data_IF_522876987539
#
_entry.id   IF_522876987539
#
_cell.length_a   1.000
_cell.length_b   1.000
_cell.length_c   1.000
_cell.angle_alpha   90.00
_cell.angle_beta   90.00
_cell.angle_gamma   90.00
#
_symmetry.space_group_name_H-M   'P 1'
#
loop_
_entity.id
_entity.type
_entity.pdbx_description
1 polymer ?
#
# COMPACT_ATOMS: atom_id res chain seq x y z
N UNK A 1 21.65 13.77 -20.01
CA UNK A 1 20.11 13.43 -19.57
C UNK A 1 19.12 15.15 -19.97
N UNK A 2 18.42 15.44 -20.73
CA UNK A 2 17.73 16.21 -21.17
C UNK A 2 16.09 15.92 -20.04
N UNK A 3 16.02 17.08 -19.40
CA UNK A 3 14.64 16.86 -18.50
C UNK A 3 13.78 18.00 -19.51
N UNK A 4 12.78 17.41 -20.19
CA UNK A 4 11.68 18.32 -20.62
C UNK A 4 10.85 18.46 -19.64
N UNK A 5 10.49 19.94 -18.99
CA UNK A 5 9.64 19.80 -17.81
C UNK A 5 8.35 20.64 -18.76
N UNK A 6 6.97 20.12 -18.69
CA UNK A 6 5.81 20.57 -19.16
C UNK A 6 4.99 21.65 -18.15
N UNK A 7 4.78 23.01 -19.58
CA UNK A 7 4.08 23.86 -18.55
C UNK A 7 2.71 23.51 -18.13
N UNK A 8 2.37 24.32 -16.68
CA UNK A 8 0.86 23.64 -16.44
C UNK A 8 0.53 22.12 -15.78
N UNK A 9 1.48 21.74 -15.78
CA UNK A 9 1.77 20.39 -15.22
C UNK A 9 2.19 20.24 -13.58
N UNK A 10 1.38 19.55 -12.95
CA UNK A 10 1.69 19.43 -11.45
C UNK A 10 3.68 19.23 -11.12
N UNK A 11 3.92 18.32 -11.68
CA UNK A 11 5.68 17.84 -11.64
C UNK A 11 5.94 19.30 -12.87
N UNK A 12 5.84 20.26 -13.48
CA UNK A 12 6.23 20.46 -14.38
C UNK A 12 6.49 22.18 -13.92
N UNK A 13 6.73 23.17 -14.89
CA UNK A 13 6.69 24.44 -14.79
C UNK A 13 5.87 25.11 -13.92
N UNK A 14 5.85 25.41 -12.47
CA UNK A 14 4.18 26.16 -12.22
C UNK A 14 4.18 27.61 -12.46
N UNK A 15 2.97 27.88 -12.74
CA UNK A 15 2.30 28.71 -12.97
C UNK A 15 1.71 29.88 -11.52
N UNK A 16 2.31 30.97 -11.14
CA UNK A 16 1.79 31.62 -10.06
C UNK A 16 0.07 31.99 -10.48
N UNK A 17 -1.02 31.89 -9.25
CA UNK A 17 -0.68 31.35 -8.05
C UNK A 17 -1.07 29.71 -7.93
N UNK A 18 -0.19 29.09 -8.72
CA UNK A 18 -0.20 27.74 -8.39
C UNK A 18 0.59 27.50 -6.23
N UNK A 19 -0.25 26.74 -5.77
CA UNK A 19 0.32 26.36 -4.66
C UNK A 19 0.61 25.17 -4.52
N UNK A 20 2.26 24.64 -3.91
CA UNK A 20 2.31 23.61 -3.42
C UNK A 20 1.22 22.53 -3.38
N UNK A 21 1.27 21.42 -3.27
CA UNK A 21 0.80 20.70 -2.73
C UNK A 21 0.99 20.41 -1.46
N UNK A 22 -0.26 19.96 -0.55
CA UNK A 22 -0.39 19.98 1.03
C UNK A 22 0.82 18.46 1.00
N UNK A 23 0.82 17.54 0.21
CA UNK A 23 1.96 16.39 0.37
C UNK A 23 2.90 16.12 -0.97
N UNK A 24 3.61 17.48 -0.57
CA UNK A 24 5.03 17.27 -1.98
C UNK A 24 5.63 16.30 -2.08
N UNK A 25 5.83 14.88 -0.94
CA UNK A 25 6.18 13.84 -1.15
C UNK A 25 5.62 12.81 -1.92
N UNK A 26 3.89 12.92 -2.41
CA UNK A 26 3.39 11.66 -2.60
C UNK A 26 3.72 12.50 -4.32
N UNK A 27 3.45 13.96 -4.79
CA UNK A 27 3.91 14.39 -6.06
C UNK A 27 5.44 13.80 -6.60
N UNK A 28 6.65 13.72 -5.58
CA UNK A 28 8.02 13.24 -5.84
C UNK A 28 8.04 11.59 -5.89
N UNK A 29 7.18 10.85 -5.55
CA UNK A 29 6.90 9.47 -5.51
C UNK A 29 6.06 9.79 -7.22
N UNK A 30 5.21 9.77 -7.44
CA UNK A 30 4.55 10.13 -9.21
C UNK A 30 5.76 10.54 -10.22
N UNK A 31 6.84 10.97 -9.73
CA UNK A 31 7.94 11.53 -10.51
C UNK A 31 8.97 9.96 -10.74
N UNK A 32 9.18 9.70 -9.22
CA UNK A 32 10.46 8.70 -8.87
C UNK A 32 9.73 7.42 -9.76
N UNK A 33 8.79 7.43 -9.45
CA UNK A 33 7.62 5.80 -9.85
C UNK A 33 8.09 5.63 -11.33
N UNK A 34 7.24 5.87 -12.16
CA UNK A 34 7.19 6.09 -13.98
C UNK A 34 8.66 6.37 -14.53
N UNK A 35 9.37 7.06 -13.74
CA UNK A 35 10.83 6.88 -14.20
C UNK A 35 11.37 5.34 -13.93
N UNK A 36 11.43 4.92 -13.06
CA UNK A 36 11.81 3.44 -12.34
C UNK A 36 11.06 2.70 -13.34
N UNK A 37 10.11 2.52 -13.80
CA UNK A 37 9.28 1.76 -14.25
C UNK A 37 9.68 1.51 -16.09
N UNK A 38 9.93 3.02 -16.63
CA UNK A 38 10.44 3.10 -17.49
C UNK A 38 11.82 2.79 -17.86
N UNK A 39 12.23 3.01 -17.06
CA UNK A 39 14.15 1.97 -17.06
C UNK A 39 13.75 0.39 -17.22
N UNK A 40 12.78 -0.07 -15.93
CA UNK A 40 12.68 -1.26 -15.78
C UNK A 40 12.47 -1.84 -17.63
N UNK A 41 11.46 -1.18 -18.59
CA UNK A 41 11.04 -1.83 -19.72
C UNK A 41 12.38 -1.28 -20.96
N UNK A 42 13.06 -0.50 -20.98
CA UNK A 42 14.44 -0.43 -21.32
C UNK A 42 14.88 -1.64 -21.08
N UNK A 43 15.26 -2.44 -20.03
CA UNK A 43 15.90 -3.76 -20.03
C UNK A 43 15.75 -4.60 -18.37
N UNK A 44 16.14 -5.78 -18.63
CA UNK A 44 15.86 -6.01 -17.51
C UNK A 44 17.13 -5.69 -16.69
N UNK A 45 16.38 -5.07 -15.33
CA UNK A 45 17.56 -5.74 -13.95
C UNK A 45 18.00 -3.53 -14.17
N UNK A 46 17.32 -2.68 -14.96
CA UNK A 46 17.85 -1.32 -15.05
C UNK A 46 16.98 -0.51 -14.13
N UNK A 47 15.79 -1.57 -14.02
CA UNK A 47 14.41 -0.10 -12.92
C UNK A 47 14.08 -1.19 -12.29
N UNK A 48 13.19 -0.53 -11.33
CA UNK A 48 12.34 -1.34 -10.58
C UNK A 48 10.53 -1.10 -11.52
N UNK A 49 9.58 -1.75 -10.57
CA UNK A 49 8.06 -2.13 -10.50
C UNK A 49 7.64 -0.47 -9.60
N UNK A 50 6.58 -0.33 -10.01
CA UNK A 50 6.14 1.15 -8.88
C UNK A 50 6.01 0.85 -7.78
N UNK A 51 6.37 1.61 -7.15
CA UNK A 51 5.51 1.50 -5.41
C UNK A 51 4.15 2.00 -5.20
N UNK A 52 3.32 1.38 -4.27
CA UNK A 52 2.40 1.89 -3.47
C UNK A 52 2.15 3.70 -3.23
N UNK A 53 1.07 3.49 -3.30
CA UNK A 53 0.78 4.94 -2.81
C UNK A 53 0.85 4.91 -1.59
N UNK A 54 0.87 6.31 -0.60
CA UNK A 54 0.79 6.46 0.68
C UNK A 54 0.11 7.37 1.14
N UNK A 55 -0.68 7.81 2.38
CA UNK A 55 -1.05 9.19 3.06
C UNK A 55 -2.13 8.34 3.32
N UNK A 56 -2.76 7.32 3.55
CA UNK A 56 -4.23 6.35 3.22
C UNK A 56 -4.43 6.93 4.81
N UNK A 57 -5.74 6.42 5.58
CA UNK A 57 -5.61 6.73 6.99
C UNK A 57 -4.70 6.27 8.07
N UNK A 58 -4.18 4.78 7.26
CA UNK A 58 -3.21 4.25 8.33
C UNK A 58 -2.14 5.39 8.23
N UNK A 59 -1.76 6.31 7.90
CA UNK A 59 -1.00 7.41 7.92
C UNK A 59 -1.17 8.56 7.77
N UNK A 60 -2.30 8.43 8.05
CA UNK A 60 -3.32 9.58 8.27
C UNK A 60 -2.58 10.80 9.85
N UNK A 61 -3.46 12.07 9.31
CA UNK A 61 -3.31 12.86 10.91
C UNK A 61 -4.18 12.82 11.67
N UNK A 62 -4.34 12.71 12.81
CA UNK A 62 -4.92 11.95 13.94
C UNK A 62 -5.11 13.57 14.50
N UNK A 63 -6.09 13.81 14.88
CA UNK A 63 -6.47 15.61 16.05
C UNK A 63 -7.78 15.94 16.68
N UNK A 64 -7.70 16.29 18.06
CA UNK A 64 -8.52 16.23 18.77
C UNK A 64 -8.44 16.82 20.15
N UNK A 65 -9.44 16.59 20.86
CA UNK A 65 -9.21 17.03 22.41
C UNK A 65 -9.31 16.10 23.01
N UNK A 66 -8.40 15.38 24.11
CA UNK A 66 -8.65 14.13 25.01
C UNK A 66 -9.73 14.97 26.07
N UNK A 67 -10.53 14.10 26.18
CA UNK A 67 -11.65 14.83 27.32
C UNK A 67 -11.29 14.01 28.66
N UNK A 68 -10.58 13.26 28.88
CA UNK A 68 -10.01 12.88 30.18
C UNK A 68 -8.93 13.71 31.06
N UNK A 69 -8.46 14.80 29.96
CA UNK A 69 -7.38 16.12 30.60
C UNK A 69 -7.56 16.93 29.74
N UNK A 70 -8.53 17.55 28.85
CA UNK A 70 -8.55 18.81 28.05
C UNK A 70 -7.61 19.03 27.41
N UNK A 71 -6.23 18.47 27.13
CA UNK A 71 -5.57 18.97 26.29
C UNK A 71 -5.78 18.46 24.55
N UNK A 72 -5.57 19.12 23.41
CA UNK A 72 -5.33 19.34 22.32
C UNK A 72 -4.02 18.48 22.30
N UNK A 73 -4.63 16.93 21.00
CA UNK A 73 -3.39 16.84 20.49
C UNK A 73 -3.51 16.62 19.26
N UNK A 74 -2.49 16.18 18.42
CA UNK A 74 -2.59 15.97 17.01
C UNK A 74 -0.93 15.20 16.52
N UNK A 75 -1.23 14.10 15.73
CA UNK A 75 0.07 13.04 15.34
C UNK A 75 -0.17 12.97 14.29
N UNK A 76 0.68 12.81 13.27
CA UNK A 76 0.63 11.82 12.24
C UNK A 76 1.06 10.04 12.65
N UNK A 77 0.04 9.46 12.44
CA UNK A 77 -0.12 7.88 12.60
C UNK A 77 0.56 7.54 11.32
N UNK A 78 1.86 6.29 11.73
CA UNK A 78 2.33 5.42 11.11
C UNK A 78 2.32 4.04 11.38
N UNK A 79 0.66 3.57 11.41
CA UNK A 79 0.15 1.93 11.56
C UNK A 79 0.15 1.48 10.34
N UNK A 80 -0.19 1.80 8.85
CA UNK A 80 -0.50 0.70 7.83
C UNK A 80 0.03 2.03 6.49
N UNK A 81 1.19 1.34 5.80
CA UNK A 81 1.80 1.56 4.79
C UNK A 81 2.79 0.92 4.59
N UNK A 82 2.54 0.31 2.75
CA UNK A 82 3.16 -0.51 2.33
C UNK A 82 3.42 0.10 0.82
N UNK A 83 3.81 -0.63 0.26
CA UNK A 83 3.88 -0.30 -1.15
C UNK A 83 5.47 -0.45 -1.82
N UNK A 84 5.86 -1.46 -1.49
CA UNK A 84 7.89 -1.71 -2.27
C UNK A 84 7.49 -1.93 -3.41
N UNK A 85 8.09 -2.14 -4.46
CA UNK A 85 8.16 -2.32 -5.82
C UNK A 85 8.79 -3.81 -6.06
N UNK A 86 8.53 -4.30 -7.12
CA UNK A 86 8.91 -5.85 -7.57
C UNK A 86 10.16 -5.21 -8.26
N UNK A 87 11.29 -6.05 -8.34
CA UNK A 87 12.64 -5.73 -8.47
C UNK A 87 13.07 -7.13 -9.59
N UNK A 88 14.44 -6.52 -10.08
CA UNK A 88 14.64 -7.84 -11.27
C UNK A 88 15.09 -8.70 -10.27
N UNK A 89 15.28 -8.74 -9.00
CA UNK A 89 16.24 -10.06 -8.89
C UNK A 89 15.81 -10.47 -7.10
N UNK A 90 14.81 -9.64 -6.59
CA UNK A 90 14.13 -10.01 -5.16
C UNK A 90 12.41 -9.52 -5.17
N UNK A 91 11.86 -10.07 -4.94
CA UNK A 91 10.82 -9.30 -3.91
C UNK A 91 10.60 -7.94 -3.00
N UNK A 92 9.51 -7.53 -3.47
CA UNK A 92 9.80 -6.01 -2.57
C UNK A 92 10.61 -5.90 -0.85
N UNK A 93 10.61 -4.63 -0.88
CA UNK A 93 10.73 -4.33 0.22
C UNK A 93 9.10 -3.98 0.92
N UNK A 94 8.50 -4.36 1.72
CA UNK A 94 6.86 -4.82 2.17
C UNK A 94 7.07 -3.21 2.77
N UNK A 95 7.45 -2.76 3.70
CA UNK A 95 7.17 -1.76 4.18
C UNK A 95 8.38 0.01 3.61
N UNK A 96 8.13 0.04 2.57
CA UNK A 96 8.64 1.23 2.15
C UNK A 96 7.73 2.36 2.04
N UNK A 97 8.18 3.73 2.74
CA UNK A 97 8.16 5.01 1.56
C UNK A 97 8.76 5.63 1.19
N UNK A 98 8.68 5.27 -0.49
CA UNK A 98 9.69 5.68 -1.35
C UNK A 98 10.85 7.00 -1.11
N UNK A 99 9.63 7.93 -1.10
CA UNK A 99 10.73 9.07 -1.36
C UNK A 99 10.97 10.26 -0.19
N UNK A 100 9.92 10.03 0.63
CA UNK A 100 9.76 11.04 2.10
C UNK A 100 11.11 10.87 2.38
N UNK A 101 11.62 9.62 3.03
CA UNK A 101 12.55 8.65 4.16
C UNK A 101 13.50 7.91 3.14
N UNK A 102 13.84 7.65 1.80
CA UNK A 102 14.65 7.09 1.16
C UNK A 102 13.99 5.89 1.51
N UNK A 103 13.10 5.03 1.77
CA UNK A 103 12.77 3.69 2.02
C UNK A 103 12.79 3.46 3.68
N UNK A 104 13.52 4.29 4.41
CA UNK A 104 14.28 3.88 5.85
C UNK A 104 12.64 4.67 6.48
N UNK A 105 11.79 3.98 6.77
CA UNK A 105 10.15 4.71 7.38
C UNK A 105 10.24 2.91 8.54
N UNK A 106 9.58 3.36 9.81
CA UNK A 106 9.14 2.21 11.12
C UNK A 106 7.70 2.67 11.03
N UNK A 107 7.01 1.53 11.38
CA UNK A 107 5.61 1.57 11.79
C UNK A 107 5.36 1.78 13.46
N UNK A 108 4.60 2.88 13.86
CA UNK A 108 4.29 3.30 14.78
C UNK A 108 4.40 1.95 15.78
N UNK A 109 4.39 1.96 17.10
CA UNK A 109 4.11 1.20 17.88
C UNK A 109 2.40 1.35 18.90
N UNK A 110 1.80 0.62 18.54
CA UNK A 110 0.56 0.62 18.67
C UNK A 110 0.15 1.07 20.27
N UNK A 111 1.33 -0.15 21.30
CA UNK A 111 1.25 0.53 22.38
C UNK A 111 1.75 1.76 22.66
N UNK A 112 2.38 2.96 22.34
CA UNK A 112 3.00 3.95 22.09
C UNK A 112 1.84 4.75 22.00
N UNK A 113 1.04 4.75 20.70
CA UNK A 113 0.13 5.48 20.06
C UNK A 113 -1.23 5.63 20.77
N UNK A 114 -1.39 4.73 21.48
CA UNK A 114 -2.59 4.06 22.64
C UNK A 114 -2.32 5.15 23.88
N UNK A 115 -1.10 4.90 24.05
CA UNK A 115 -0.91 5.40 25.77
C UNK A 115 -0.66 7.05 25.37
N UNK A 116 -0.47 7.68 24.61
CA UNK A 116 -0.09 8.84 24.27
C UNK A 116 -1.76 9.61 24.02
N UNK A 117 -2.23 9.12 22.95
CA UNK A 117 -3.60 9.60 22.39
C UNK A 117 -5.25 8.70 22.90
N UNK A 118 -5.84 9.20 22.69
CA UNK A 118 -7.05 8.75 22.89
C UNK A 118 -7.93 7.14 21.72
N UNK A 119 -6.79 7.09 21.03
CA UNK A 119 -7.15 6.17 20.07
C UNK A 119 -6.99 4.43 20.49
N UNK A 120 -7.61 3.54 19.86
CA UNK A 120 -7.80 2.17 19.68
C UNK A 120 -7.33 1.86 18.57
N UNK A 121 -6.51 0.70 18.18
CA UNK A 121 -6.11 0.31 16.57
C UNK A 121 -6.79 -1.30 17.11
N UNK A 122 -8.11 -1.24 16.18
CA UNK A 122 -8.22 -2.98 16.38
C UNK A 122 -7.98 -3.65 15.55
N UNK A 123 -7.10 -3.66 14.57
CA UNK A 123 -6.57 -4.10 13.64
C UNK A 123 -5.76 -3.61 12.86
N UNK A 124 -4.22 -4.53 13.14
CA UNK A 124 -2.76 -3.98 12.21
C UNK A 124 -2.40 -5.36 11.57
N UNK A 125 -2.67 -5.56 10.04
CA UNK A 125 -2.31 -6.72 9.33
C UNK A 125 -1.86 -6.29 7.72
N UNK A 126 -1.13 -7.18 7.10
CA UNK A 126 -1.20 -7.62 5.94
C UNK A 126 -2.43 -7.75 4.92
N UNK A 127 -2.94 -7.65 3.90
CA UNK A 127 -3.85 -8.08 3.35
C UNK A 127 -3.83 -9.10 2.33
N UNK A 128 -4.35 -10.46 2.31
CA UNK A 128 -4.08 -11.39 1.27
C UNK A 128 -4.22 -11.03 -0.16
N UNK A 129 -3.86 -12.17 -1.07
CA UNK A 129 -3.79 -11.21 -2.09
C UNK A 129 -4.21 -10.48 -3.01
N UNK A 130 -3.21 -9.09 -2.31
CA UNK A 130 -2.94 -7.85 -2.29
C UNK A 130 -1.62 -7.42 -3.21
N UNK A 131 -1.00 -8.52 -3.29
CA UNK A 131 0.69 -7.41 -3.95
C UNK A 131 0.24 -7.66 -5.27
N UNK A 132 1.25 -7.04 -5.90
CA UNK A 132 1.56 -6.81 -7.72
C UNK A 132 2.07 -8.48 -8.28
N UNK A 133 1.46 -9.63 -8.28
CA UNK A 133 2.04 -10.71 -8.94
C UNK A 133 3.14 -10.68 -9.90
N UNK A 134 4.01 -11.10 -9.79
CA UNK A 134 4.86 -11.28 -10.75
C UNK A 134 6.31 -12.33 -10.34
N UNK A 135 7.12 -12.64 -11.21
CA UNK A 135 8.52 -13.38 -10.80
C UNK A 135 8.98 -12.50 -9.83
N UNK A 136 9.25 -11.48 -9.16
CA UNK A 136 9.23 -11.03 -7.91
C UNK A 136 8.09 -10.33 -7.33
N UNK A 137 7.82 -10.43 -6.21
CA UNK A 137 6.11 -9.60 -6.32
C UNK A 137 6.28 -7.93 -5.86
N UNK A 138 5.57 -7.56 -5.77
CA UNK A 138 5.24 -6.10 -5.38
C UNK A 138 4.55 -6.52 -3.93
N UNK A 139 4.69 -5.30 -3.24
CA UNK A 139 4.36 -5.24 -1.63
C UNK A 139 3.11 -5.52 -1.44
N UNK A 140 2.41 -6.29 -0.55
CA UNK A 140 0.74 -6.60 -0.27
C UNK A 140 0.39 -5.25 0.40
N UNK A 141 -1.02 -4.83 0.31
CA UNK A 141 -1.47 -3.86 1.29
C UNK A 141 -1.05 -4.08 2.37
N UNK A 142 -1.25 -2.94 3.37
CA UNK A 142 -1.46 -3.23 4.87
C UNK A 142 -3.24 -2.92 5.37
N UNK A 143 -3.83 -3.17 6.03
CA UNK A 143 -5.04 -3.38 6.29
C UNK A 143 -4.97 -2.65 7.74
N UNK A 144 -5.19 -1.67 8.34
CA UNK A 144 -5.07 -1.09 9.65
C UNK A 144 -6.99 -0.73 9.66
N UNK A 145 -7.31 -0.83 11.14
CA UNK A 145 -8.50 -0.23 11.46
C UNK A 145 -8.40 0.29 12.76
N UNK A 146 -8.99 1.77 13.22
CA UNK A 146 -8.52 2.45 14.40
C UNK A 146 -9.50 3.39 14.40
N UNK A 147 -10.01 3.58 15.76
CA UNK A 147 -11.07 5.04 16.39
C UNK A 147 -10.14 5.43 17.74
N UNK A 148 -11.65 6.26 17.85
CA UNK A 148 -11.47 6.75 19.27
C UNK A 148 -11.88 6.02 20.23
N UNK A 149 -11.16 5.95 21.76
CA UNK A 149 -11.73 5.26 22.62
C UNK A 149 -12.50 6.04 23.42
N UNK A 150 -12.81 7.28 23.21
CA UNK A 150 -13.30 8.32 24.21
C UNK A 150 -12.94 9.80 23.47
N UNK A 151 -14.49 10.61 23.48
CA UNK A 151 -14.60 11.90 22.89
C UNK A 151 -14.79 11.52 21.47
N UNK A 152 -14.06 12.74 20.48
CA UNK A 152 -14.02 12.22 18.72
C UNK A 152 -12.57 12.91 18.88
N UNK A 153 -12.60 12.79 17.28
CA UNK A 153 -11.25 13.02 16.49
C UNK A 153 -11.59 12.70 15.00
N UNK A 154 -10.64 13.80 14.40
CA UNK A 154 -10.48 14.06 13.40
C UNK A 154 -9.51 13.35 12.65
N UNK A 155 -9.39 12.62 11.24
CA UNK A 155 -8.49 12.15 10.45
C UNK A 155 -8.77 12.54 9.10
N UNK A 156 -7.40 13.55 9.23
CA UNK A 156 -6.60 14.14 7.83
C UNK A 156 -6.19 12.78 6.82
N UNK A 157 -6.13 13.10 5.85
CA UNK A 157 -5.49 11.72 4.49
C UNK A 157 -5.68 12.18 3.77
N UNK A 158 -4.72 12.05 2.67
CA UNK A 158 -4.76 12.28 1.12
C UNK A 158 -4.37 10.26 0.42
N UNK A 159 -5.29 10.05 0.04
CA UNK A 159 -5.28 8.34 0.16
C UNK A 159 -4.60 8.91 -1.64
N UNK A 160 -2.87 8.20 -1.97
CA UNK A 160 -3.01 7.80 -3.02
C UNK A 160 -3.13 6.45 -3.54
N UNK A 161 -3.02 6.36 -5.26
CA UNK A 161 -3.40 4.75 -5.69
C UNK A 161 -4.36 4.39 -5.52
N UNK A 162 -5.63 5.20 -5.06
CA UNK A 162 -7.14 4.61 -5.27
C UNK A 162 -7.79 4.67 -6.39
N UNK A 163 -7.00 5.73 -7.38
CA UNK A 163 -7.36 5.39 -9.10
C UNK A 163 -6.11 4.45 -9.44
N UNK A 164 -5.04 5.04 -9.81
CA UNK A 164 -3.90 4.72 -9.91
C UNK A 164 -3.24 4.05 -9.74
N UNK A 165 -3.30 2.67 -9.21
CA UNK A 165 -2.88 1.80 -8.57
C UNK A 165 -0.98 1.57 -9.16
N UNK A 166 -0.47 1.09 -8.27
CA UNK A 166 1.07 0.79 -9.08
C UNK A 166 1.55 -0.09 -9.93
N UNK A 167 1.91 0.13 -10.79
CA UNK A 167 1.99 -0.67 -12.14
C UNK A 167 3.40 -1.67 -11.74
N UNK A 168 2.53 -2.16 -12.67
CA UNK A 168 3.81 -3.59 -12.64
C UNK A 168 4.44 -3.37 -13.90
N UNK A 169 5.66 -4.43 -13.87
CA UNK A 169 6.72 -3.81 -15.44
C UNK A 169 6.57 -5.26 -15.85
N UNK A 170 7.82 -4.90 -17.35
CA UNK A 170 7.70 -6.73 -17.35
C UNK A 170 6.94 -7.84 -17.50
N UNK A 171 5.51 -7.57 -17.85
CA UNK A 171 4.10 -8.80 -17.59
C UNK A 171 4.29 -9.36 -15.89
N UNK A 172 5.04 -7.88 -14.81
CA UNK A 172 4.40 -8.11 -13.43
C UNK A 172 2.78 -7.35 -13.30
N UNK A 173 1.95 -8.19 -12.47
CA UNK A 173 0.94 -7.44 -12.58
C UNK A 173 0.73 -6.18 -12.02
N UNK A 174 -0.13 -5.40 -11.78
CA UNK A 174 -0.64 -4.22 -10.75
C UNK A 174 -0.71 -4.60 -9.59
N UNK A 175 -0.46 -3.76 -8.54
CA UNK A 175 -0.52 -3.75 -7.38
C UNK A 175 -2.24 -3.23 -6.94
N UNK A 176 -2.39 -4.07 -5.64
CA UNK A 176 -4.21 -3.58 -5.26
C UNK A 176 -4.43 -2.28 -5.28
N UNK A 177 -5.65 -1.43 -5.52
CA UNK A 177 -5.53 -0.03 -5.29
C UNK A 177 -5.69 0.39 -3.96
N UNK A 178 -5.01 1.54 -3.37
CA UNK A 178 -5.80 1.63 -1.75
C UNK A 178 -7.34 1.95 -1.71
N UNK A 179 -8.05 1.78 -0.21
CA UNK A 179 -9.12 2.24 0.01
C UNK A 179 -9.25 2.41 1.33
N UNK A 180 -10.39 3.19 1.26
CA UNK A 180 -11.08 3.76 3.34
C UNK A 180 -12.34 3.90 3.03
N UNK A 181 -12.87 3.23 4.49
CA UNK A 181 -13.86 3.73 4.53
C UNK A 181 -14.25 3.97 6.21
N UNK A 182 -15.69 4.69 6.96
CA UNK A 182 -15.97 4.34 8.06
C UNK A 182 -16.74 3.36 8.50
N UNK A 183 -16.50 3.20 9.70
CA UNK A 183 -17.54 1.85 10.15
C UNK A 183 -18.59 2.57 11.26
N UNK A 184 -19.85 2.41 10.89
CA UNK A 184 -20.23 3.22 12.17
C UNK A 184 -20.43 2.48 13.69
N UNK A 185 -21.35 2.96 14.30
CA UNK A 185 -21.36 2.61 15.78
C UNK A 185 -21.74 1.01 15.67
N UNK A 186 -22.96 0.58 15.03
CA UNK A 186 -23.73 -0.27 14.12
C UNK A 186 -22.92 -1.50 13.36
N UNK A 187 -21.78 -1.49 13.25
CA UNK A 187 -20.83 -1.74 12.00
C UNK A 187 -21.05 -1.06 10.49
N UNK A 188 -21.98 -0.64 10.36
CA UNK A 188 -22.40 -0.42 9.11
C UNK A 188 -21.35 0.68 8.54
N UNK A 189 -21.00 0.30 6.92
CA UNK A 189 -19.72 0.90 6.21
C UNK A 189 -20.45 2.31 5.43
N UNK A 190 -19.36 3.13 5.51
CA UNK A 190 -19.42 4.41 4.70
C UNK A 190 -18.83 4.69 4.14
N UNK A 191 -18.40 4.37 2.73
CA UNK A 191 -17.65 5.14 2.09
C UNK A 191 -17.02 6.35 1.98
N UNK A 192 -15.86 6.65 2.26
CA UNK A 192 -15.19 7.61 2.43
C UNK A 192 -14.32 8.18 0.60
N UNK A 193 -14.42 9.53 0.47
CA UNK A 193 -13.68 10.38 -0.43
C UNK A 193 -12.23 9.87 -0.23
N UNK A 194 -11.37 10.12 -1.34
CA UNK A 194 -9.98 9.72 -1.41
C UNK A 194 -9.23 10.55 -0.63
N UNK A 195 -9.32 11.79 -0.82
CA UNK A 195 -9.03 13.19 0.21
C UNK A 195 -9.89 13.83 0.94
N UNK A 196 -9.78 13.94 2.23
CA UNK A 196 -11.00 14.47 3.44
C UNK A 196 -10.26 14.41 4.80
N UNK A 197 -11.01 14.92 5.46
CA UNK A 197 -11.10 15.12 6.94
C UNK A 197 -12.58 14.30 7.50
N UNK A 198 -12.05 13.47 8.26
CA UNK A 198 -13.62 12.52 8.60
C UNK A 198 -13.25 12.58 10.19
N UNK A 199 -14.50 13.16 10.70
CA UNK A 199 -14.57 13.45 12.21
C UNK A 199 -15.46 11.55 12.40
N UNK A 200 -14.53 11.10 13.62
CA UNK A 200 -15.19 9.97 14.29
C UNK A 200 -15.55 10.09 15.62
N UNK A 201 -16.42 9.19 16.01
CA UNK A 201 -17.00 9.61 17.64
C UNK A 201 -16.89 8.16 18.03
N UNK A 202 -16.49 8.58 18.92
CA UNK A 202 -16.25 7.23 20.03
C UNK A 202 -17.18 5.69 19.96
N UNK A 203 -16.76 4.72 19.20
CA UNK A 203 -17.56 3.91 18.77
C UNK A 203 -17.00 3.47 17.33
N UNK A 204 -17.20 4.67 16.65
CA UNK A 204 -17.14 4.93 15.11
C UNK A 204 -15.65 4.32 15.23
N UNK A 205 -15.56 3.52 13.98
CA UNK A 205 -13.35 3.60 13.38
C UNK A 205 -13.28 3.81 12.14
N UNK A 206 -12.17 4.20 11.45
CA UNK A 206 -11.63 4.17 10.30
C UNK A 206 -11.30 2.90 9.94
N UNK A 207 -11.39 2.30 8.65
CA UNK A 207 -10.79 1.41 8.27
C UNK A 207 -9.62 2.11 6.59
N UNK A 208 -8.16 1.25 6.56
CA UNK A 208 -7.60 1.78 5.39
C UNK A 208 -6.55 0.56 4.52
N UNK A 209 -7.13 0.66 3.93
CA UNK A 209 -6.15 -0.34 2.96
C UNK A 209 -5.26 0.45 2.41
N UNK A 210 -4.02 0.39 2.21
CA UNK A 210 -2.56 0.99 1.19
C UNK A 210 -2.60 0.15 -0.16
N UNK A 211 -1.96 1.25 -1.02
CA UNK A 211 -1.80 0.55 -2.56
C UNK A 211 -0.71 -0.61 -2.37
N UNK A 212 -1.17 -1.56 -2.55
CA UNK A 212 0.04 -3.04 -2.98
C UNK A 212 0.78 -2.15 -4.05
N UNK A 213 2.59 -2.72 -3.81
CA UNK A 213 3.58 -2.70 -5.07
C UNK A 213 3.03 -3.37 -6.36
N UNK A 214 4.03 -2.62 -7.58
CA UNK A 214 3.85 -3.17 -8.45
C UNK A 214 5.01 -4.36 -8.92
N UNK A 215 4.24 -5.83 -9.38
CA UNK A 215 4.64 -6.89 -9.66
C UNK A 215 6.12 -6.77 -10.88
N UNK A 216 7.21 -7.30 -10.59
CA UNK A 216 8.03 -7.72 -11.55
C UNK A 216 8.11 -9.12 -12.35
N UNK A 217 8.33 -8.90 -13.93
CA UNK A 217 8.30 -9.96 -14.98
C UNK A 217 6.96 -10.82 -14.81
N UNK A 218 7.08 -11.91 -15.38
CA UNK A 218 5.61 -12.79 -15.45
C UNK A 218 5.46 -13.56 -13.91
N UNK A 219 4.21 -13.61 -14.08
CA UNK A 219 3.72 -14.58 -12.39
C UNK A 219 3.98 -16.14 -12.23
N UNK A 220 3.90 -15.94 -13.71
CA UNK A 220 4.20 -18.11 -14.05
C UNK A 220 5.83 -17.67 -14.11
N UNK A 221 6.57 -17.07 -13.76
CA UNK A 221 7.95 -17.41 -13.89
C UNK A 221 8.48 -17.10 -12.28
N UNK A 222 7.31 -17.29 -11.53
CA UNK A 222 7.90 -16.98 -10.19
C UNK A 222 8.40 -18.53 -9.27
N UNK A 223 9.42 -18.59 -8.47
CA UNK A 223 9.70 -20.02 -8.27
C UNK A 223 8.19 -20.57 -7.59
N UNK A 224 7.71 -21.96 -7.79
CA UNK A 224 6.92 -22.61 -7.18
C UNK A 224 7.22 -22.41 -5.33
N UNK A 225 7.93 -22.64 -4.98
CA UNK A 225 8.47 -22.92 -3.64
C UNK A 225 8.70 -21.36 -2.94
N UNK A 226 8.70 -20.27 -3.60
CA UNK A 226 8.40 -19.24 -3.00
C UNK A 226 6.60 -18.38 -2.82
N UNK A 227 5.73 -19.04 -4.10
CA UNK A 227 4.41 -19.30 -3.86
C UNK A 227 3.75 -20.06 -3.20
N UNK A 228 4.60 -21.10 -2.81
CA UNK A 228 4.11 -22.03 -1.37
C UNK A 228 4.35 -21.56 -0.32
N UNK A 229 5.14 -20.70 0.12
CA UNK A 229 5.43 -20.36 1.60
C UNK A 229 4.54 -19.11 1.41
N UNK A 230 4.52 -18.18 0.48
CA UNK A 230 3.54 -17.33 0.17
C UNK A 230 1.59 -17.92 0.66
N UNK A 231 1.60 -19.32 0.31
CA UNK A 231 0.51 -19.59 0.88
C UNK A 231 0.84 -20.17 2.07
N UNK A 232 1.70 -20.72 2.29
CA UNK A 232 1.70 -21.01 3.90
C UNK A 232 1.38 -20.24 4.91
N UNK A 233 2.18 -18.89 4.61
CA UNK A 233 1.94 -17.51 5.66
C UNK A 233 0.56 -17.04 5.34
N UNK A 234 -0.18 -17.54 4.53
CA UNK A 234 -1.32 -16.71 4.31
C UNK A 234 -1.55 -15.87 3.44
N UNK A 235 -0.41 -15.21 3.14
CA UNK A 235 -0.15 -14.06 1.78
C UNK A 235 -0.86 -14.05 0.34
N UNK A 236 -0.96 -15.31 0.34
CA UNK A 236 -1.89 -15.49 -1.12
C UNK A 236 -2.69 -16.65 -1.00
N UNK A 237 -3.74 -16.88 -1.69
CA UNK A 237 -4.58 -18.13 -1.25
C UNK A 237 -3.90 -19.41 -2.50
N UNK A 238 -4.73 -20.11 -2.15
CA UNK A 238 -5.01 -21.37 -3.07
C UNK A 238 -5.42 -21.19 -4.36
N UNK A 239 -6.12 -20.28 -4.49
CA UNK A 239 -6.92 -19.95 -5.94
C UNK A 239 -6.17 -19.20 -6.74
N UNK A 240 -5.61 -18.06 -5.86
CA UNK A 240 -4.61 -17.46 -6.47
C UNK A 240 -3.27 -17.95 -7.23
N UNK A 241 -2.35 -18.42 -6.18
CA UNK A 241 -1.57 -19.82 -6.48
C UNK A 241 -1.85 -20.01 -7.91
N UNK A 242 -3.22 -21.22 -7.91
CA UNK A 242 -3.17 -21.95 -9.07
C UNK A 242 -3.66 -20.69 -10.06
N UNK A 243 -4.17 -19.79 -10.01
CA UNK A 243 -5.18 -18.79 -11.20
C UNK A 243 -4.06 -18.14 -12.10
N UNK A 244 -3.12 -17.32 -10.68
CA UNK A 244 -2.42 -16.04 -10.98
C UNK A 244 -0.92 -16.60 -11.29
N UNK A 245 -0.36 -17.87 -10.57
CA UNK A 245 1.08 -18.19 -10.59
C UNK A 245 1.55 -19.27 -11.01
N UNK A 246 0.47 -20.05 -11.35
CA UNK A 246 0.04 -21.76 -12.27
C UNK A 246 0.56 -22.47 -11.37
N UNK A 247 0.62 -22.23 -10.08
CA UNK A 247 1.13 -23.36 -9.39
C UNK A 247 0.04 -24.20 -8.38
N UNK A 248 0.32 -25.18 -8.43
CA UNK A 248 -0.98 -26.34 -7.46
C UNK A 248 -0.07 -26.61 -6.59
N UNK A 249 -0.65 -26.93 -5.29
CA UNK A 249 -0.54 -27.35 -3.84
C UNK A 249 -1.35 -28.80 -4.13
N UNK A 250 -0.66 -30.11 -3.33
CA UNK A 250 -1.54 -31.03 -3.57
C UNK A 250 -1.82 -30.95 -2.03
N UNK A 251 -2.41 -32.07 -1.95
CA UNK A 251 -3.66 -31.70 -0.01
C UNK A 251 -2.58 -31.96 0.93
N UNK A 252 -1.30 -31.85 1.07
CA UNK A 252 -0.39 -32.10 2.09
C UNK A 252 0.42 -30.31 2.25
N UNK A 253 0.46 -29.96 1.40
CA UNK A 253 0.45 -28.06 1.06
C UNK A 253 1.38 -27.61 0.24
N UNK A 254 2.17 -28.91 -0.45
CA UNK A 254 3.43 -28.79 -1.22
C UNK A 254 3.38 -28.77 -2.66
N UNK A 255 4.56 -28.59 -3.16
CA UNK A 255 4.00 -28.26 -4.82
C UNK A 255 3.92 -29.82 -5.88
N UNK A 256 2.88 -29.66 -6.44
CA UNK A 256 2.78 -30.51 -7.71
C UNK A 256 2.98 -29.99 -8.52
N UNK A 257 4.51 -30.27 -8.69
CA UNK A 257 5.71 -30.34 -9.72
C UNK A 257 4.61 -30.58 -10.81
N UNK A 258 4.16 -31.43 -11.35
CA UNK A 258 3.86 -32.54 -12.49
C UNK A 258 2.59 -31.11 -12.46
N UNK A 259 1.59 -31.38 -11.98
CA UNK A 259 0.39 -30.06 -12.64
C UNK A 259 0.80 -28.48 -12.40
N UNK A 260 1.67 -28.52 -11.69
CA UNK A 260 2.54 -27.01 -12.02
C UNK A 260 2.97 -26.91 -13.64
N UNK A 261 3.43 -27.88 -14.05
CA UNK A 261 4.21 -27.68 -15.27
C UNK A 261 3.23 -27.96 -16.14
N UNK A 262 2.47 -28.76 -16.23
CA UNK A 262 1.34 -28.85 -17.18
C UNK A 262 0.48 -27.21 -17.16
N UNK A 263 0.34 -26.87 -15.94
CA UNK A 263 -0.97 -25.82 -15.86
C UNK A 263 -0.21 -24.72 -16.72
N UNK A 264 1.27 -24.54 -16.20
CA UNK A 264 2.39 -23.25 -17.24
C UNK A 264 2.13 -23.38 -18.08
N UNK A 265 2.52 -24.61 -18.87
CA UNK A 265 2.49 -24.97 -20.34
C UNK A 265 1.04 -24.52 -21.46
N UNK A 266 0.03 -24.44 -21.18
CA UNK A 266 -0.78 -23.87 -21.59
C UNK A 266 -0.64 -22.21 -21.63
#
# INVERSE_FOLDING_TARGET
>A
MDVLLREGSVCGIPQHPTSCSAATTNVADRVSNPTQAAMAEIADGLGLAECGGIMTPGLGVISGTDPANGKPYVNQVMLAFTGGAGGPNADCWQTICHVGNGGLCYYDSIELDELRHPIYVHTRQFAADSEGAGRFCGARSAYSEYGPIRGNMDVAYVSDGAINAAKGVRGGANGTPSGQYKLSRNGDRIDLANVGVVRLETGERIVSMTTGGGGYGAPTERDPEMVRRDVAEGYVSSERAQSVYGVVLDGSGSVDLAATTALRAQ
#
